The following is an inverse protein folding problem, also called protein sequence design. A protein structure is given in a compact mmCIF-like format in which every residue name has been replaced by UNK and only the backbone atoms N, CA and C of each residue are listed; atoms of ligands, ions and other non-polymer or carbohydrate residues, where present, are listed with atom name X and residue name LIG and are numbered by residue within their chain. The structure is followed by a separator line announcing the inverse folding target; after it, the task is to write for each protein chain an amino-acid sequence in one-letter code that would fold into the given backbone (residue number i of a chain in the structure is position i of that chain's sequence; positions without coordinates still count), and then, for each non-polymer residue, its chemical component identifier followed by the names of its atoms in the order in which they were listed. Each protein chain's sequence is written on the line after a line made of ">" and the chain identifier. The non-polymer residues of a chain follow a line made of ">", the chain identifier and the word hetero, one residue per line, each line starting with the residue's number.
data_IF_217373362652
#
_entry.id   IF_217373362652
#
_cell.length_a   1.000
_cell.length_b   1.000
_cell.length_c   1.000
_cell.angle_alpha   90.00
_cell.angle_beta   90.00
_cell.angle_gamma   90.00
#
_symmetry.space_group_name_H-M   'P 1'
#
loop_
_entity.id
_entity.type
_entity.pdbx_description
1 polymer ?
#
# COMPACT_ATOMS: atom_id res chain seq x y z
N UNK A 1 27.00 8.43 16.09
CA UNK A 1 26.21 7.04 15.59
C UNK A 1 26.37 7.83 13.98
N UNK A 2 26.94 6.64 13.64
CA UNK A 2 27.12 6.78 11.92
C UNK A 2 25.62 5.95 11.61
N UNK A 3 25.09 6.75 11.33
CA UNK A 3 23.92 6.15 10.07
C UNK A 3 24.53 5.24 9.02
N UNK A 4 23.94 3.99 9.42
CA UNK A 4 24.41 3.48 8.29
C UNK A 4 23.66 3.28 6.94
N UNK A 5 24.40 3.32 5.90
CA UNK A 5 23.94 3.98 4.41
C UNK A 5 22.04 3.00 4.06
N UNK A 6 22.07 1.84 4.69
CA UNK A 6 20.97 1.36 4.72
C UNK A 6 19.96 2.29 5.22
N UNK A 7 20.12 2.79 6.44
CA UNK A 7 18.90 3.81 7.01
C UNK A 7 18.88 5.04 6.59
N UNK A 8 19.92 5.49 6.36
CA UNK A 8 19.55 6.91 4.57
C UNK A 8 18.79 6.17 3.39
N UNK A 9 19.16 5.36 2.78
CA UNK A 9 18.34 5.09 1.97
C UNK A 9 16.86 4.64 1.94
N UNK A 10 16.78 3.51 3.25
CA UNK A 10 15.46 3.87 3.38
C UNK A 10 15.03 4.90 3.60
N UNK A 11 14.89 5.93 4.27
CA UNK A 11 14.52 7.18 4.76
C UNK A 11 14.29 8.16 2.95
N UNK A 12 15.05 7.87 2.41
CA UNK A 12 15.22 8.59 1.18
C UNK A 12 13.82 7.53 0.73
N UNK A 13 13.57 6.14 0.23
CA UNK A 13 12.94 5.55 -0.01
C UNK A 13 11.79 5.73 0.71
N UNK A 14 11.27 5.85 1.90
CA UNK A 14 10.15 6.14 2.27
C UNK A 14 9.33 7.52 2.21
N UNK A 15 10.03 8.55 2.34
CA UNK A 15 10.01 9.70 1.72
C UNK A 15 9.41 9.76 0.24
N UNK A 16 10.06 9.30 -0.63
CA UNK A 16 9.41 9.04 -2.00
C UNK A 16 8.44 8.65 -2.20
N UNK A 17 7.54 7.64 -1.64
CA UNK A 17 6.81 6.80 -0.99
C UNK A 17 5.53 7.51 -0.56
N UNK A 18 6.31 8.33 0.22
CA UNK A 18 4.78 9.66 0.52
C UNK A 18 4.70 10.57 -0.13
N UNK A 19 6.04 11.40 -0.89
CA UNK A 19 6.00 12.54 -1.43
C UNK A 19 6.11 12.98 -2.69
N UNK A 20 6.84 11.59 -4.04
CA UNK A 20 7.14 11.60 -4.67
C UNK A 20 8.63 12.05 -4.74
N UNK A 21 9.40 11.67 -5.98
CA UNK A 21 10.58 12.18 -5.80
C UNK A 21 10.98 13.98 -6.07
N UNK A 22 9.94 14.75 -6.53
CA UNK A 22 10.00 16.02 -7.15
C UNK A 22 10.92 16.93 -6.37
N UNK A 23 11.13 16.79 -4.96
CA UNK A 23 11.69 17.80 -4.01
C UNK A 23 13.20 16.90 -3.54
N UNK A 24 13.49 16.02 -4.09
CA UNK A 24 14.63 15.20 -3.90
C UNK A 24 15.46 15.36 -4.40
N UNK A 25 17.17 15.71 -3.78
CA UNK A 25 18.10 15.54 -5.16
C UNK A 25 18.22 14.77 -5.73
N UNK A 26 18.86 14.89 -7.18
CA UNK A 26 19.02 13.84 -8.14
C UNK A 26 19.21 12.37 -8.03
N UNK A 27 20.32 12.25 -7.10
CA UNK A 27 21.17 10.77 -6.62
C UNK A 27 19.95 10.34 -5.90
N UNK A 28 19.18 11.36 -4.70
CA UNK A 28 18.05 10.15 -3.87
C UNK A 28 17.17 10.25 -4.96
N UNK A 29 16.42 10.94 -5.91
CA UNK A 29 15.57 10.32 -7.14
C UNK A 29 15.90 9.27 -7.50
N UNK A 30 17.02 9.29 -7.81
CA UNK A 30 17.19 7.63 -8.47
C UNK A 30 17.07 6.34 -7.73
N UNK A 31 17.96 7.03 -6.77
CA UNK A 31 18.16 5.76 -5.63
C UNK A 31 16.81 5.33 -5.30
N UNK A 32 15.55 6.77 -4.72
CA UNK A 32 13.97 5.60 -4.69
C UNK A 32 13.57 5.09 -5.49
N UNK A 33 13.49 5.91 -7.30
CA UNK A 33 13.01 5.10 -8.26
C UNK A 33 13.50 3.49 -8.19
N UNK A 34 14.71 3.39 -8.19
CA UNK A 34 15.25 1.76 -8.17
C UNK A 34 14.95 0.89 -7.12
N UNK A 35 15.32 1.48 -6.39
CA UNK A 35 14.35 0.66 -4.90
C UNK A 35 12.90 0.54 -4.70
N UNK A 36 11.80 1.26 -4.76
CA UNK A 36 10.58 1.03 -5.73
C UNK A 36 9.98 0.50 -7.01
N UNK A 37 11.36 0.46 -7.67
CA UNK A 37 10.98 -0.35 -8.95
C UNK A 37 10.03 0.61 -9.85
N UNK A 38 10.38 1.83 -9.71
CA UNK A 38 9.40 3.10 -10.73
C UNK A 38 10.49 3.06 -11.93
N UNK A 39 10.31 2.52 -12.89
CA UNK A 39 10.95 2.89 -14.10
C UNK A 39 10.17 4.56 -14.86
N UNK A 40 8.87 4.21 -14.56
CA UNK A 40 8.58 5.81 -14.89
C UNK A 40 9.27 6.55 -14.30
N UNK A 41 10.01 7.06 -13.07
CA UNK A 41 10.50 8.00 -12.84
C UNK A 41 11.60 8.39 -13.12
N UNK A 42 12.28 7.42 -13.14
CA UNK A 42 13.45 7.52 -13.66
C UNK A 42 13.40 7.89 -15.54
N UNK A 43 12.05 7.65 -16.34
CA UNK A 43 12.26 8.10 -17.21
C UNK A 43 11.51 9.35 -17.34
N UNK A 44 10.52 9.57 -16.57
CA UNK A 44 10.49 11.14 -16.44
C UNK A 44 11.77 12.34 -16.42
N UNK A 45 12.69 11.75 -15.50
CA UNK A 45 13.98 12.18 -15.34
C UNK A 45 15.03 12.33 -16.62
N UNK A 46 14.62 11.27 -18.00
CA UNK A 46 15.43 11.22 -18.87
C UNK A 46 17.03 10.19 -18.63
N UNK A 47 16.65 9.39 -17.45
CA UNK A 47 17.53 8.45 -16.89
C UNK A 47 16.78 7.17 -17.38
N UNK A 48 17.75 5.83 -18.16
CA UNK A 48 17.82 4.45 -17.98
C UNK A 48 18.46 3.72 -16.97
N UNK A 49 18.11 2.66 -16.36
CA UNK A 49 18.36 1.82 -15.32
C UNK A 49 20.05 1.66 -15.34
N UNK A 50 20.77 1.55 -16.15
CA UNK A 50 22.03 1.59 -16.38
C UNK A 50 22.82 2.83 -16.02
N UNK A 51 22.01 3.68 -16.46
CA UNK A 51 23.16 5.57 -16.23
C UNK A 51 22.52 5.87 -15.05
N UNK A 52 20.90 5.33 -14.13
CA UNK A 52 20.64 5.72 -12.79
C UNK A 52 22.03 4.70 -11.53
N UNK A 53 22.01 3.69 -12.29
CA UNK A 53 23.21 2.63 -11.88
C UNK A 53 24.40 3.33 -11.48
N UNK A 54 24.72 3.31 -12.83
CA UNK A 54 26.26 4.47 -13.00
C UNK A 54 26.13 5.50 -11.88
N UNK A 55 25.15 6.45 -11.69
CA UNK A 55 24.87 7.64 -11.46
C UNK A 55 25.29 7.47 -9.43
N UNK A 56 24.23 6.70 -9.41
CA UNK A 56 24.47 6.10 -7.83
C UNK A 56 25.68 5.58 -7.32
N UNK A 57 26.22 5.27 -8.01
CA UNK A 57 27.95 4.42 -7.82
C UNK A 57 27.65 3.04 -7.13
N UNK A 58 28.54 2.05 -7.20
CA UNK A 58 28.35 0.52 -7.16
C UNK A 58 28.76 0.77 -5.29
N UNK A 59 28.69 1.71 -4.46
CA UNK A 59 28.70 1.47 -3.28
C UNK A 59 27.18 1.21 -2.62
N UNK A 60 26.06 2.38 -3.23
CA UNK A 60 24.79 2.17 -3.06
C UNK A 60 24.12 1.33 -3.86
N UNK A 61 24.21 0.91 -4.96
CA UNK A 61 24.32 -0.02 -5.94
C UNK A 61 24.08 -1.36 -5.36
N UNK A 62 25.36 -1.79 -4.78
CA UNK A 62 25.44 -3.37 -3.76
C UNK A 62 23.80 -3.13 -2.18
N UNK A 63 23.72 -1.99 -2.44
CA UNK A 63 22.72 -2.30 -1.05
C UNK A 63 20.89 -2.00 -1.47
N UNK A 64 20.63 -1.53 -3.03
CA UNK A 64 19.52 -1.72 -3.43
C UNK A 64 18.33 -2.75 -3.19
N UNK A 65 18.99 -4.13 -3.16
CA UNK A 65 18.29 -5.10 -3.20
C UNK A 65 17.86 -5.64 -1.28
N UNK A 66 18.98 -5.10 -0.66
CA UNK A 66 18.38 -5.15 1.17
C UNK A 66 17.27 -4.06 1.15
N UNK A 67 17.75 -3.00 1.01
CA UNK A 67 16.78 -2.06 1.11
C UNK A 67 15.31 -2.20 0.79
N UNK A 68 15.84 -2.72 -0.50
CA UNK A 68 14.26 -3.44 -1.44
C UNK A 68 13.47 -3.85 -0.25
N UNK A 69 13.97 -4.75 -0.17
CA UNK A 69 13.56 -6.28 0.84
C UNK A 69 13.06 -5.64 2.09
N UNK A 70 13.82 -4.91 2.67
CA UNK A 70 13.46 -4.14 3.99
C UNK A 70 12.32 -2.90 3.73
N UNK A 71 12.34 -2.12 2.89
CA UNK A 71 11.19 -1.62 2.62
C UNK A 71 9.80 -2.31 2.10
N UNK A 72 9.87 -3.03 1.36
CA UNK A 72 8.47 -4.20 1.24
C UNK A 72 8.60 -5.06 2.66
N UNK A 73 9.03 -5.67 3.37
CA UNK A 73 9.06 -6.14 4.62
C UNK A 73 8.03 -5.25 5.06
N UNK A 74 7.98 -3.33 5.65
CA UNK A 74 7.95 -2.36 6.41
C UNK A 74 6.62 -1.95 5.60
N UNK A 75 6.85 -1.82 4.76
CA UNK A 75 5.55 -1.60 3.66
C UNK A 75 3.91 -2.70 3.74
N UNK A 76 5.09 -3.85 3.89
CA UNK A 76 4.03 -5.03 3.75
C UNK A 76 3.28 -5.05 5.30
N UNK A 77 4.04 -4.81 6.71
CA UNK A 77 3.73 -4.72 7.92
C UNK A 77 2.43 -3.77 8.20
N UNK A 78 3.10 -2.61 7.26
CA UNK A 78 1.84 -1.00 7.31
C UNK A 78 0.62 -1.38 6.58
N UNK A 79 1.23 -2.55 5.61
CA UNK A 79 -0.25 -3.01 4.61
C UNK A 79 -1.16 -3.90 5.45
N UNK A 80 -0.55 -4.34 6.39
CA UNK A 80 -1.01 -5.57 7.20
C UNK A 80 -1.88 -5.01 8.61
N UNK A 81 -1.54 -3.96 9.41
CA UNK A 81 -2.06 -2.81 10.07
C UNK A 81 -3.49 -2.62 9.49
N UNK A 82 -4.07 -2.86 8.50
CA UNK A 82 -5.61 -2.71 8.15
C UNK A 82 -6.17 -4.28 7.67
N UNK A 83 -6.91 -4.54 7.90
CA UNK A 83 -7.68 -5.66 7.25
C UNK A 83 -9.26 -5.27 8.00
N UNK A 84 -10.38 -6.68 7.07
CA UNK A 84 -11.75 -6.37 7.40
C UNK A 84 -12.36 -8.17 7.25
N UNK A 85 -12.64 -8.12 8.49
CA UNK A 85 -13.86 -9.54 8.16
C UNK A 85 -15.39 -9.62 7.88
N UNK A 86 -15.77 -10.34 6.98
CA UNK A 86 -17.27 -10.70 6.59
C UNK A 86 -17.81 -11.71 7.47
N UNK A 87 -18.26 -11.48 8.66
CA UNK A 87 -18.85 -12.36 9.58
C UNK A 87 -20.48 -12.62 9.22
N UNK A 88 -21.18 -13.73 8.66
CA UNK A 88 -22.53 -13.76 8.30
C UNK A 88 -22.82 -13.83 9.75
N UNK A 89 -24.52 -12.98 9.44
CA UNK A 89 -25.13 -12.52 10.49
C UNK A 89 -26.37 -13.58 10.59
N UNK A 90 -26.04 -14.23 11.47
CA UNK A 90 -27.92 -15.14 11.18
C UNK A 90 -28.65 -14.68 12.27
N UNK A 91 -29.49 -13.90 11.15
CA UNK A 91 -31.02 -13.36 10.92
C UNK A 91 -32.03 -14.02 10.35
N UNK A 92 -33.33 -14.06 10.63
CA UNK A 92 -34.40 -15.04 9.54
C UNK A 92 -34.31 -14.35 7.86
N UNK A 93 -33.87 -13.10 7.60
CA UNK A 93 -33.01 -12.27 6.61
C UNK A 93 -32.20 -12.84 6.16
N UNK A 94 -31.16 -13.25 6.83
CA UNK A 94 -29.77 -13.64 6.02
C UNK A 94 -28.94 -12.29 6.53
N UNK A 95 -27.63 -12.31 5.41
CA UNK A 95 -26.74 -11.21 5.55
C UNK A 95 -25.16 -11.46 6.28
N UNK A 96 -24.59 -10.19 5.93
CA UNK A 96 -22.98 -10.04 6.44
C UNK A 96 -22.73 -8.98 6.84
N UNK A 97 -22.35 -8.80 8.27
CA UNK A 97 -21.33 -7.68 9.06
C UNK A 97 -19.91 -7.77 8.38
N UNK A 98 -19.94 -6.41 7.65
CA UNK A 98 -18.30 -6.39 7.69
C UNK A 98 -18.24 -5.53 8.37
N UNK A 99 -16.48 -5.78 8.97
CA UNK A 99 -15.95 -5.22 10.04
C UNK A 99 -14.84 -4.92 9.54
N UNK A 100 -14.50 -3.32 9.74
CA UNK A 100 -12.83 -3.16 9.28
C UNK A 100 -12.39 -2.74 10.27
N UNK A 101 -10.62 -3.16 10.40
CA UNK A 101 -9.76 -3.04 11.51
C UNK A 101 -8.74 -2.62 11.26
N UNK A 102 -8.41 -1.74 12.02
CA UNK A 102 -6.90 -1.17 12.60
C UNK A 102 -6.48 -1.58 13.61
N UNK A 103 -4.70 -2.46 13.30
CA UNK A 103 -4.26 -3.15 14.05
C UNK A 103 -5.27 -4.33 15.07
N UNK A 104 -6.38 -5.16 14.69
CA UNK A 104 -7.03 -5.70 14.92
C UNK A 104 -8.55 -4.94 15.39
N UNK A 105 -8.30 -3.95 15.97
CA UNK A 105 -9.62 -2.84 16.72
C UNK A 105 -10.46 -2.40 15.60
N UNK A 106 -11.75 -3.08 15.80
CA UNK A 106 -12.89 -2.51 14.83
C UNK A 106 -12.90 -0.98 14.72
N UNK A 107 -12.53 -0.33 13.56
CA UNK A 107 -12.32 0.96 13.53
C UNK A 107 -13.65 1.60 12.72
N UNK A 108 -14.79 0.71 12.07
CA UNK A 108 -15.92 0.80 11.24
C UNK A 108 -16.53 -0.41 10.54
N UNK A 109 -17.74 -0.42 10.00
CA UNK A 109 -18.26 -1.29 9.28
C UNK A 109 -19.87 -1.17 8.87
N UNK A 110 -19.88 -2.19 8.23
CA UNK A 110 -21.67 -2.05 7.86
C UNK A 110 -22.35 -3.39 7.78
N UNK A 111 -23.54 -3.41 7.67
CA UNK A 111 -24.65 -4.48 7.93
C UNK A 111 -25.31 -4.90 6.23
N UNK A 112 -25.27 -5.42 5.53
CA UNK A 112 -25.60 -5.67 4.10
C UNK A 112 -26.16 -6.90 4.80
N UNK A 113 -27.75 -6.79 4.47
CA UNK A 113 -28.74 -7.35 4.66
C UNK A 113 -29.23 -8.20 3.11
N UNK A 114 -29.37 -9.62 3.02
CA UNK A 114 -30.11 -10.25 1.35
C UNK A 114 -31.51 -10.20 1.80
N UNK A 115 -32.26 -10.14 2.57
CA UNK A 115 -33.68 -9.51 2.85
C UNK A 115 -34.19 -9.09 3.64
N UNK A 116 -35.21 -8.14 3.72
CA UNK A 116 -36.24 -7.28 4.35
C UNK A 116 -37.08 -6.75 3.80
N UNK A 117 -37.43 -5.94 4.34
CA UNK A 117 -38.95 -4.47 3.95
C UNK A 117 -38.08 -3.55 3.53
N UNK A 118 -36.67 -3.47 3.34
CA UNK A 118 -35.88 -2.68 2.64
C UNK A 118 -34.45 -3.48 1.42
N UNK A 119 -35.04 -4.53 1.01
CA UNK A 119 -34.33 -5.14 0.87
C UNK A 119 -32.96 -4.01 -0.45
N UNK A 120 -31.85 -4.34 -0.33
CA UNK A 120 -30.73 -3.68 -1.45
C UNK A 120 -30.10 -4.77 -2.33
N UNK A 121 -30.18 -5.90 -1.88
CA UNK A 121 -29.52 -7.09 -2.51
C UNK A 121 -30.37 -8.22 -3.08
N UNK A 122 -30.49 -8.75 -4.30
CA UNK A 122 -31.36 -9.79 -5.04
C UNK A 122 -31.19 -11.06 -3.89
N UNK A 123 -29.96 -11.37 -3.63
CA UNK A 123 -29.58 -12.75 -2.75
C UNK A 123 -28.18 -12.32 -1.81
N UNK A 124 -28.03 -13.71 -0.94
CA UNK A 124 -27.16 -13.81 -0.08
C UNK A 124 -25.62 -13.36 -0.76
N UNK A 125 -25.34 -14.27 -2.00
CA UNK A 125 -24.22 -13.73 -2.78
C UNK A 125 -23.83 -12.51 -2.86
N UNK A 126 -25.04 -11.57 -3.53
CA UNK A 126 -24.70 -10.10 -3.68
C UNK A 126 -24.47 -9.29 -2.72
N UNK A 127 -25.14 -9.58 -1.58
CA UNK A 127 -24.42 -9.14 -0.07
C UNK A 127 -23.07 -8.90 0.55
N UNK A 128 -22.74 -10.85 -0.13
CA UNK A 128 -21.45 -10.76 0.02
C UNK A 128 -20.12 -10.22 -0.72
N UNK A 129 -20.68 -10.08 -1.65
CA UNK A 129 -19.83 -9.69 -2.60
C UNK A 129 -19.81 -7.77 -2.59
N UNK A 130 -20.63 -7.71 -2.00
CA UNK A 130 -20.80 -6.38 -2.10
C UNK A 130 -19.97 -5.59 -0.19
N UNK A 131 -20.11 -6.57 0.46
CA UNK A 131 -19.23 -6.85 1.57
C UNK A 131 -17.70 -6.33 1.36
N UNK A 132 -17.49 -7.55 0.63
CA UNK A 132 -16.42 -7.79 -0.23
C UNK A 132 -15.94 -6.83 -0.85
N UNK A 133 -16.52 -6.07 -1.89
CA UNK A 133 -16.28 -4.67 -2.49
C UNK A 133 -15.91 -3.40 -1.39
N UNK A 134 -16.63 -3.27 -0.89
CA UNK A 134 -16.82 -2.39 0.17
C UNK A 134 -15.54 -2.34 1.28
N UNK A 135 -15.32 -3.71 1.83
CA UNK A 135 -13.66 -3.93 2.29
C UNK A 135 -12.73 -3.76 1.73
N UNK A 136 -12.64 -4.03 0.41
CA UNK A 136 -11.45 -3.99 -0.47
C UNK A 136 -11.27 -2.47 -0.64
N UNK A 137 -12.45 -1.77 -1.05
CA UNK A 137 -12.30 -0.31 -1.24
C UNK A 137 -11.57 0.25 -0.10
N UNK A 138 -12.16 0.15 0.94
CA UNK A 138 -11.62 0.81 2.25
C UNK A 138 -9.99 0.63 2.37
N UNK A 139 -9.58 -0.87 2.37
CA UNK A 139 -8.19 -1.20 2.60
C UNK A 139 -7.40 -0.55 1.46
N UNK A 140 -7.57 -0.53 -0.02
CA UNK A 140 -7.31 -0.18 -1.03
C UNK A 140 -6.75 1.45 -0.85
N UNK A 141 -8.08 2.45 -0.37
CA UNK A 141 -7.46 3.91 0.29
C UNK A 141 -7.09 3.86 1.41
N UNK A 142 -6.94 3.07 2.22
CA UNK A 142 -5.95 3.06 3.52
C UNK A 142 -4.39 2.84 3.24
N UNK A 143 -3.92 1.76 2.10
CA UNK A 143 -2.95 1.28 1.26
C UNK A 143 -2.25 2.84 0.41
N UNK A 144 -3.31 3.46 0.03
CA UNK A 144 -3.04 4.79 -0.73
C UNK A 144 -2.69 5.79 -0.03
N UNK A 145 -3.59 5.87 1.22
CA UNK A 145 -3.08 6.95 2.42
C UNK A 145 -1.26 6.73 2.60
N UNK A 146 -1.60 5.43 3.15
CA UNK A 146 -0.38 5.32 3.24
C UNK A 146 1.15 5.21 2.33
N UNK A 147 1.01 4.95 1.48
CA UNK A 147 2.33 5.33 0.41
C UNK A 147 1.18 5.50 -1.35
N UNK A 148 0.75 6.90 -1.12
CA UNK A 148 0.32 7.30 -2.18
C UNK A 148 1.10 7.72 -3.75
N UNK A 149 2.16 7.98 -3.33
CA UNK A 149 3.07 8.49 -5.00
C UNK A 149 3.49 6.71 -5.20
N UNK A 150 3.03 5.78 -4.55
CA UNK A 150 3.26 4.44 -5.41
C UNK A 150 1.58 3.90 -6.08
N UNK A 151 0.63 4.60 -5.17
CA UNK A 151 -0.92 4.51 -6.06
C UNK A 151 -0.99 4.46 -7.67
N UNK A 152 0.37 4.15 -8.72
CA UNK A 152 0.06 5.15 -10.32
C UNK A 152 0.05 3.57 -10.90
#
# INVERSE_FOLDING_TARGET
>A
MHATIDTRMLDIVQQAAHYGIGTMSLGEALTAALVLDRSDWLHDRGYSIAEALDRIGPHWAARLCTVARQFHTEATQTRLRYSFEIIPYPSDAGGYTLRLLDDGQEVGGGQFSARGKSVRFTDEQSAYDEALAAGCAWLAGKQTEAFPALSH
#
